data_IF_893855979285
#
_entry.id   IF_893855979285
#
_cell.length_a   1.000
_cell.length_b   1.000
_cell.length_c   1.000
_cell.angle_alpha   90.00
_cell.angle_beta   90.00
_cell.angle_gamma   90.00
#
_symmetry.space_group_name_H-M   'P 1'
#
loop_
_entity.id
_entity.type
_entity.pdbx_description
1 polymer ?
#
# COMPACT_ATOMS: atom_id res chain seq x y z
N UNK A 1 -17.41 -0.35 -12.79
CA UNK A 1 -16.77 -0.61 -11.70
C UNK A 1 -16.93 -1.51 -10.40
N UNK A 2 -16.08 -3.08 -10.57
CA UNK A 2 -16.74 -3.74 -9.50
C UNK A 2 -15.64 -3.27 -8.52
N UNK A 3 -16.49 -4.14 -7.46
CA UNK A 3 -16.20 -3.24 -5.38
C UNK A 3 -14.99 -3.19 -5.19
N UNK A 4 -14.21 -4.17 -5.99
CA UNK A 4 -12.20 -4.79 -5.97
C UNK A 4 -11.35 -3.54 -6.06
N UNK A 5 -12.29 -2.69 -7.58
CA UNK A 5 -11.45 -2.30 -8.19
C UNK A 5 -11.91 -0.59 -7.71
N UNK A 6 -12.94 -0.24 -6.71
CA UNK A 6 -13.45 0.91 -5.81
C UNK A 6 -12.43 0.50 -4.43
N UNK A 7 -12.23 -0.42 -3.91
CA UNK A 7 -11.23 -0.51 -2.93
C UNK A 7 -9.96 -0.82 -3.26
N UNK A 8 -9.73 -0.96 -4.15
CA UNK A 8 -8.16 -0.60 -5.17
C UNK A 8 -7.64 1.00 -4.85
N UNK A 9 -9.05 1.27 -5.84
CA UNK A 9 -8.36 2.81 -6.20
C UNK A 9 -8.46 3.64 -4.92
N UNK A 10 -9.72 3.38 -4.14
CA UNK A 10 -9.40 3.77 -2.33
C UNK A 10 -8.16 3.52 -1.76
N UNK A 11 -7.48 2.29 -1.98
CA UNK A 11 -5.93 2.49 -1.03
C UNK A 11 -5.25 3.39 -1.42
N UNK A 12 -5.18 3.16 -3.04
CA UNK A 12 -4.01 3.93 -3.53
C UNK A 12 -4.17 5.42 -3.59
N UNK A 13 -5.32 6.11 -3.18
CA UNK A 13 -5.80 7.40 -3.11
C UNK A 13 -5.27 7.76 -1.80
N UNK A 14 -6.22 7.05 -0.81
CA UNK A 14 -5.27 6.96 0.79
C UNK A 14 -3.85 7.22 0.81
N UNK A 15 -3.19 6.28 0.04
CA UNK A 15 -2.03 6.06 0.34
C UNK A 15 -0.87 7.07 -0.25
N UNK A 16 -1.54 7.41 -1.43
CA UNK A 16 -0.74 8.52 -2.04
C UNK A 16 -0.78 10.01 -1.73
N UNK A 17 -2.34 10.73 -0.91
CA UNK A 17 -2.75 11.25 -0.64
C UNK A 17 -1.48 11.64 0.55
N UNK A 18 -1.66 10.70 1.79
CA UNK A 18 -0.89 10.64 2.76
C UNK A 18 0.64 10.95 2.44
N UNK A 19 1.14 10.13 1.37
CA UNK A 19 2.49 10.13 1.04
C UNK A 19 2.69 11.72 0.76
N UNK A 20 1.62 12.49 0.31
CA UNK A 20 1.87 13.80 -0.43
C UNK A 20 1.92 14.82 0.98
N UNK A 21 0.73 14.70 1.61
CA UNK A 21 0.31 15.42 3.02
C UNK A 21 1.48 15.64 4.04
N UNK A 22 2.35 13.87 4.09
CA UNK A 22 3.43 14.12 4.99
C UNK A 22 4.64 14.24 4.61
N UNK A 23 5.11 14.27 3.42
CA UNK A 23 6.05 15.07 2.45
C UNK A 23 6.37 16.37 2.86
N UNK A 24 5.36 17.16 2.44
CA UNK A 24 4.55 18.31 2.59
C UNK A 24 4.97 18.85 3.79
N UNK A 25 4.02 18.39 4.89
CA UNK A 25 4.33 18.57 6.41
C UNK A 25 6.12 18.54 6.88
N UNK A 26 6.64 17.70 6.48
CA UNK A 26 7.96 17.17 6.56
C UNK A 26 8.95 18.42 6.19
N UNK A 27 8.47 18.83 4.90
CA UNK A 27 9.52 19.73 3.82
C UNK A 27 9.33 20.96 4.92
N UNK A 28 8.23 21.56 5.12
CA UNK A 28 7.70 22.62 5.79
C UNK A 28 8.33 23.02 7.22
N UNK A 29 8.42 21.51 7.84
CA UNK A 29 8.76 21.77 9.17
C UNK A 29 10.57 21.66 9.33
N UNK A 30 11.21 21.30 8.76
CA UNK A 30 12.29 21.16 8.17
C UNK A 30 12.81 22.38 7.56
N UNK A 31 12.16 23.30 6.86
CA UNK A 31 12.31 24.67 6.81
C UNK A 31 12.08 25.59 7.76
N UNK A 32 11.41 25.36 8.57
CA UNK A 32 10.87 26.45 9.36
C UNK A 32 11.36 25.87 10.97
N UNK A 33 11.43 25.16 11.10
CA UNK A 33 11.76 24.42 12.77
C UNK A 33 13.32 23.32 12.56
N UNK A 34 13.53 23.31 11.73
CA UNK A 34 14.66 22.33 11.68
C UNK A 34 14.12 20.82 11.83
N UNK A 35 15.01 19.65 12.10
CA UNK A 35 14.66 19.03 12.68
C UNK A 35 13.38 18.14 14.06
N UNK A 36 12.45 18.39 13.04
CA UNK A 36 11.10 18.09 13.46
C UNK A 36 10.06 16.45 13.27
N UNK A 37 9.95 15.35 14.32
CA UNK A 37 8.93 14.42 13.92
C UNK A 37 7.42 15.08 13.73
N UNK A 38 6.69 15.89 13.94
CA UNK A 38 5.78 16.32 14.02
C UNK A 38 4.97 16.05 12.61
N UNK A 39 5.75 16.16 11.28
CA UNK A 39 5.72 15.75 10.01
C UNK A 39 5.08 14.34 9.91
N UNK A 40 6.11 12.93 10.85
CA UNK A 40 5.44 11.97 10.72
C UNK A 40 4.01 11.39 11.24
N UNK A 41 3.43 12.13 12.09
CA UNK A 41 2.39 11.95 12.82
C UNK A 41 1.03 11.62 11.46
N UNK A 42 1.00 12.92 10.65
CA UNK A 42 0.45 12.60 9.42
C UNK A 42 0.09 10.96 8.87
N UNK A 43 1.28 10.29 9.28
CA UNK A 43 0.75 8.81 8.76
C UNK A 43 -0.37 8.00 9.30
N UNK A 44 -1.08 8.65 9.98
CA UNK A 44 -1.85 8.09 10.85
C UNK A 44 -3.29 8.50 10.04
N UNK A 45 -3.19 9.08 9.11
CA UNK A 45 -4.16 9.06 7.68
C UNK A 45 -4.68 7.61 6.86
N UNK A 46 -3.17 6.87 7.44
CA UNK A 46 -3.31 5.07 7.05
C UNK A 46 -4.60 4.65 7.86
N UNK A 47 -5.16 5.06 8.86
CA UNK A 47 -6.08 4.76 9.66
C UNK A 47 -7.28 4.34 8.92
N UNK A 48 -7.79 5.19 7.90
CA UNK A 48 -8.66 5.25 7.16
C UNK A 48 -8.94 3.72 6.15
N UNK A 49 -7.64 3.21 6.25
CA UNK A 49 -7.45 2.11 5.38
C UNK A 49 -8.24 0.62 6.16
N UNK A 50 -8.02 0.80 7.29
CA UNK A 50 -8.96 -0.08 8.52
C UNK A 50 -10.38 0.27 8.49
N UNK A 51 -10.94 1.27 8.23
CA UNK A 51 -12.64 1.67 7.96
C UNK A 51 -12.90 1.00 6.41
N UNK A 52 -12.70 0.34 6.08
CA UNK A 52 -13.18 -0.59 4.40
C UNK A 52 -14.40 -1.19 4.50
N UNK A 53 -14.03 -1.95 6.03
CA UNK A 53 -15.50 -2.76 6.20
C UNK A 53 -17.09 -1.83 6.09
N UNK A 54 -16.69 -0.57 6.64
CA UNK A 54 -17.51 0.32 6.98
C UNK A 54 -18.34 0.72 5.95
N UNK A 55 -16.98 1.41 4.74
CA UNK A 55 -17.60 2.17 3.52
C UNK A 55 -17.66 1.85 2.48
N UNK A 56 -17.42 0.28 2.66
CA UNK A 56 -18.01 -0.76 1.62
C UNK A 56 -18.85 -1.76 2.29
N UNK A 57 -19.51 -1.73 2.49
CA UNK A 57 -20.68 -2.90 2.88
C UNK A 57 -20.91 -3.61 1.67
N UNK A 58 -20.41 -5.31 2.61
CA UNK A 58 -20.94 -6.42 1.20
C UNK A 58 -22.26 -6.37 1.24
N UNK A 59 -22.85 -6.44 -0.14
CA UNK A 59 -24.47 -6.23 -0.56
C UNK A 59 -25.19 -7.58 0.12
N UNK A 60 -25.92 -7.37 1.35
CA UNK A 60 -26.43 -8.37 2.04
C UNK A 60 -27.90 -9.33 1.52
N UNK A 61 -27.52 -9.45 0.12
CA UNK A 61 -28.63 -9.74 -0.51
C UNK A 61 -28.65 -11.48 -0.68
N UNK A 62 -29.63 -12.08 -0.68
CA UNK A 62 -30.00 -13.47 -0.28
C UNK A 62 -30.27 -13.88 -1.64
N UNK A 63 -29.84 -13.09 -2.73
CA UNK A 63 -29.99 -13.43 -3.93
C UNK A 63 -29.00 -13.02 -5.32
N UNK A 64 -27.67 -12.19 -4.24
CA UNK A 64 -26.56 -12.01 -4.93
C UNK A 64 -25.54 -12.78 -4.70
N UNK A 65 -25.00 -13.45 -6.03
CA UNK A 65 -23.86 -14.50 -6.33
C UNK A 65 -22.80 -13.55 -5.21
N UNK A 66 -22.52 -14.73 -4.17
CA UNK A 66 -21.65 -14.07 -2.65
C UNK A 66 -20.12 -13.80 -3.25
N UNK A 67 -19.72 -14.02 -4.31
CA UNK A 67 -18.11 -13.96 -4.74
C UNK A 67 -18.41 -14.64 -5.94
N UNK A 68 -18.11 -14.24 -6.82
CA UNK A 68 -17.46 -15.23 -7.97
C UNK A 68 -16.23 -15.60 -7.89
N UNK A 69 -15.99 -17.02 -7.95
CA UNK A 69 -14.83 -17.54 -7.63
C UNK A 69 -13.62 -16.99 -8.40
N UNK A 70 -13.76 -16.25 -9.43
CA UNK A 70 -12.84 -15.57 -10.27
C UNK A 70 -12.55 -14.04 -9.35
N UNK A 71 -13.35 -13.90 -8.25
CA UNK A 71 -13.06 -12.41 -8.31
C UNK A 71 -12.28 -12.70 -7.13
N UNK A 72 -11.76 -14.24 -6.12
CA UNK A 72 -11.30 -14.59 -5.22
C UNK A 72 -9.71 -15.26 -5.83
N UNK A 73 -9.99 -15.66 -7.04
CA UNK A 73 -8.72 -16.12 -7.79
C UNK A 73 -7.95 -14.60 -7.99
N UNK A 74 -8.58 -13.53 -8.72
CA UNK A 74 -7.39 -12.48 -8.93
C UNK A 74 -7.09 -11.92 -7.67
N UNK A 75 -7.52 -11.83 -6.11
CA UNK A 75 -7.05 -11.12 -5.21
C UNK A 75 -5.62 -12.40 -4.48
N UNK A 76 -5.86 -13.77 -4.65
CA UNK A 76 -5.23 -14.35 -4.55
C UNK A 76 -3.69 -14.36 -5.60
N UNK A 77 -3.97 -14.21 -6.25
CA UNK A 77 -3.08 -13.63 -7.53
C UNK A 77 -2.35 -12.65 -7.63
N UNK A 78 -2.75 -11.35 -7.09
CA UNK A 78 -2.37 -10.18 -6.56
C UNK A 78 -1.88 -9.81 -5.38
N UNK A 79 -2.22 -11.06 -4.52
CA UNK A 79 -1.30 -11.15 -3.17
C UNK A 79 -0.13 -11.89 -3.13
N UNK A 80 0.14 -12.77 -4.25
CA UNK A 80 0.92 -13.56 -4.31
C UNK A 80 2.16 -13.34 -5.23
N UNK A 81 1.31 -12.35 -5.84
CA UNK A 81 2.64 -11.33 -7.20
C UNK A 81 3.34 -10.03 -5.71
N UNK A 82 2.12 -9.33 -4.98
CA UNK A 82 2.52 -8.06 -4.17
C UNK A 82 4.06 -9.02 -2.93
N UNK A 83 3.25 -10.21 -2.53
CA UNK A 83 4.51 -10.83 -1.65
C UNK A 83 5.42 -11.35 -2.05
N UNK A 84 5.84 -11.53 -3.01
CA UNK A 84 6.97 -12.10 -4.17
C UNK A 84 8.13 -10.66 -4.10
N UNK A 85 7.36 -9.85 -4.44
CA UNK A 85 7.45 -8.33 -4.79
C UNK A 85 8.09 -7.82 -3.83
N UNK A 86 7.64 -8.01 -2.50
CA UNK A 86 8.14 -7.07 -1.14
C UNK A 86 9.29 -7.44 -0.92
N UNK A 87 9.50 -9.10 -1.27
CA UNK A 87 10.65 -10.11 -0.83
C UNK A 87 12.29 -9.63 -1.20
N UNK A 88 11.70 -9.55 -2.49
CA UNK A 88 13.36 -8.59 -3.51
C UNK A 88 13.45 -7.07 -2.99
N UNK A 89 12.49 -6.41 -2.86
CA UNK A 89 12.47 -5.07 -2.32
C UNK A 89 13.01 -4.66 -1.05
N UNK A 90 12.72 -5.90 -0.09
CA UNK A 90 13.20 -5.99 1.33
C UNK A 90 14.35 -6.24 1.41
N UNK A 91 14.77 -7.41 0.62
CA UNK A 91 16.16 -7.68 0.98
C UNK A 91 17.18 -6.81 0.03
N UNK A 92 16.97 -5.70 -0.75
CA UNK A 92 17.73 -4.97 -1.52
C UNK A 92 17.89 -3.78 -0.47
N UNK A 93 16.90 -3.23 0.01
CA UNK A 93 16.39 -2.50 1.22
C UNK A 93 17.61 -2.80 2.05
N UNK A 94 17.34 -4.40 2.45
CA UNK A 94 18.57 -4.17 3.76
C UNK A 94 20.12 -4.70 3.16
N UNK A 95 20.00 -4.89 2.09
CA UNK A 95 21.48 -4.54 1.71
C UNK A 95 22.17 -3.22 1.04
N UNK A 96 21.27 -2.69 0.64
CA UNK A 96 21.44 -1.38 0.24
C UNK A 96 21.97 -0.46 1.67
N UNK A 97 20.91 -0.51 2.90
CA UNK A 97 21.09 0.00 4.03
C UNK A 97 23.05 -0.30 4.59
N UNK A 98 23.09 -1.62 4.24
CA UNK A 98 24.63 -1.97 5.11
C UNK A 98 25.19 -1.52 4.44
N UNK A 99 25.21 -1.36 2.67
CA UNK A 99 26.23 -0.97 2.25
C UNK A 99 26.28 0.82 2.26
N UNK A 100 25.45 1.76 2.38
CA UNK A 100 25.84 2.88 2.49
C UNK A 100 26.25 3.25 3.97
N UNK A 101 25.47 2.97 5.38
CA UNK A 101 25.54 2.91 6.85
C UNK A 101 27.14 2.29 6.96
N UNK A 102 27.71 1.05 6.44
CA UNK A 102 29.19 0.40 6.50
C UNK A 102 28.75 -0.23 8.01
N UNK A 103 29.92 -1.22 8.53
CA UNK A 103 30.04 -1.86 9.40
C UNK A 103 29.74 -1.24 11.03
N UNK A 104 30.17 -0.10 10.96
CA UNK A 104 30.28 0.44 12.42
C UNK A 104 29.19 1.48 13.11
N UNK A 105 28.72 1.78 11.97
CA UNK A 105 27.70 2.83 12.00
C UNK A 105 26.70 2.12 12.41
N UNK A 106 26.09 2.62 14.07
CA UNK A 106 24.68 2.01 14.44
C UNK A 106 23.30 2.81 13.94
N UNK A 107 22.32 1.84 13.22
CA UNK A 107 21.04 2.01 12.44
C UNK A 107 20.36 2.91 13.61
N UNK A 108 19.66 3.90 13.10
CA UNK A 108 18.67 4.73 13.60
C UNK A 108 17.36 3.80 14.45
N UNK A 109 17.20 3.77 15.97
CA UNK A 109 16.05 2.94 15.93
C UNK A 109 14.48 3.06 15.09
N UNK A 110 14.36 4.29 14.75
CA UNK A 110 13.31 4.73 13.68
C UNK A 110 13.41 4.05 12.57
N UNK A 111 14.50 3.37 11.70
CA UNK A 111 14.52 3.07 10.84
C UNK A 111 13.75 1.72 10.27
N UNK A 112 13.69 1.06 11.71
CA UNK A 112 13.02 -0.40 11.94
C UNK A 112 11.75 -0.12 11.56
N UNK A 113 10.99 0.24 12.07
CA UNK A 113 9.62 0.82 12.02
C UNK A 113 9.12 1.43 10.82
N UNK A 114 9.86 2.33 10.04
CA UNK A 114 9.73 3.01 9.00
C UNK A 114 10.00 1.92 7.68
N UNK A 115 10.78 1.25 7.77
CA UNK A 115 10.65 0.01 6.77
C UNK A 115 9.38 -1.35 6.93
N UNK A 116 9.12 -1.66 8.26
CA UNK A 116 7.89 -2.21 8.42
C UNK A 116 6.91 -1.68 7.87
N UNK A 117 6.57 -0.35 7.95
CA UNK A 117 5.72 0.67 7.49
C UNK A 117 5.67 0.76 5.91
N UNK A 118 6.98 0.93 5.64
CA UNK A 118 6.95 1.37 3.98
C UNK A 118 6.59 -0.44 3.09
N UNK A 119 7.05 -1.59 3.99
CA UNK A 119 6.84 -2.99 3.53
C UNK A 119 4.78 -3.05 2.92
N UNK A 120 4.65 -2.51 4.40
CA UNK A 120 3.08 -2.93 4.62
C UNK A 120 2.54 -1.79 3.42
N UNK A 121 2.68 -0.33 3.26
CA UNK A 121 2.10 -0.03 2.21
C UNK A 121 2.53 -0.24 0.67
N UNK A 122 4.18 -1.01 0.60
CA UNK A 122 4.18 -1.28 -0.97
C UNK A 122 3.41 -2.45 -1.27
N UNK A 123 2.85 -3.77 -0.39
CA UNK A 123 2.54 -4.66 -0.52
C UNK A 123 0.91 -3.85 -0.89
N UNK A 124 0.34 -3.40 -0.31
CA UNK A 124 -1.34 -2.24 -0.61
C UNK A 124 -1.09 -1.99 -1.33
N UNK A 125 -0.08 -1.15 -1.84
CA UNK A 125 0.30 -0.42 -3.49
C UNK A 125 0.27 -1.60 -4.87
N UNK A 126 1.20 -2.48 -4.34
CA UNK A 126 1.25 -3.33 -5.73
C UNK A 126 0.05 -4.35 -5.72
N UNK A 127 -0.40 -4.55 -4.38
CA UNK A 127 -2.06 -5.48 -4.56
C UNK A 127 -2.99 -4.83 -5.43
N UNK A 128 -3.14 -3.54 -5.02
CA UNK A 128 -4.11 -2.75 -5.63
C UNK A 128 -3.89 -2.34 -7.35
N UNK A 129 -2.87 -2.40 -7.48
CA UNK A 129 -2.48 -2.31 -9.08
C UNK A 129 -2.22 -3.35 -9.29
N UNK A 130 -2.27 -4.19 -8.99
CA UNK A 130 -2.34 -5.69 -9.59
C UNK A 130 -3.86 -5.98 -9.79
N UNK A 131 -4.93 -5.80 -8.79
CA UNK A 131 -6.31 -5.95 -8.73
C UNK A 131 -6.72 -5.08 -10.11
N UNK A 132 -6.15 -3.60 -10.29
CA UNK A 132 -6.67 -3.33 -11.65
C UNK A 132 -6.21 -3.36 -12.42
N UNK A 133 -5.06 -3.83 -12.78
CA UNK A 133 -4.49 -4.67 -13.97
C UNK A 133 -5.15 -5.42 -14.58
N UNK A 134 -5.70 -6.59 -13.34
CA UNK A 134 -6.10 -8.12 -13.94
C UNK A 134 -7.56 -7.80 -14.18
N UNK A 135 -8.15 -7.00 -13.47
CA UNK A 135 -9.51 -6.48 -14.05
C UNK A 135 -9.49 -5.90 -15.67
N UNK A 136 -9.01 -4.70 -15.29
CA UNK A 136 -8.61 -4.06 -17.04
C UNK A 136 -8.24 -4.90 -18.05
N UNK A 137 -7.19 -6.41 -18.00
CA UNK A 137 -6.74 -7.17 -18.74
C UNK A 137 -7.94 -8.11 -19.20
N UNK A 138 -8.73 -8.37 -18.40
CA UNK A 138 -9.82 -9.59 -18.27
C UNK A 138 -10.96 -9.01 -19.07
N UNK A 139 -11.47 -7.61 -18.67
CA UNK A 139 -12.25 -7.17 -19.92
C UNK A 139 -11.99 -7.01 -21.29
N UNK A 140 -10.49 -6.69 -21.81
CA UNK A 140 -10.04 -6.69 -23.15
C UNK A 140 -9.90 -8.01 -23.51
N UNK A 141 -9.94 -9.57 -22.44
CA UNK A 141 -10.08 -10.83 -23.45
C UNK A 141 -11.24 -10.71 -23.50
N UNK A 142 -12.69 -10.29 -23.88
CA UNK A 142 -14.43 -11.18 -23.96
C UNK A 142 -14.38 -10.29 -25.38
N UNK A 143 -12.97 -9.89 -25.94
CA UNK A 143 -13.23 -9.29 -27.35
C UNK A 143 -12.49 -9.99 -28.22
N UNK A 144 -12.36 -11.76 -28.39
CA UNK A 144 -11.47 -11.93 -29.19
C UNK A 144 -12.27 -14.11 -29.39
#
# INVERSE_FOLDING_TARGET
>A
MNRYQKLAWFNLIVITATIIITSIAVAIEFHMRGYSTIGIWFVAILVLLKFKPFLFKKPESRSGVVCDERDSLILKRALSFAFKAFWWVFVLSSFLLWWFIGPRNSVPTLTLPLMALGGALFITIVCSVSILVQYGRTGKGEVS
#
